data_IF_466236819180
#
_entry.id   IF_466236819180
#
_cell.length_a   1.000
_cell.length_b   1.000
_cell.length_c   1.000
_cell.angle_alpha   90.00
_cell.angle_beta   90.00
_cell.angle_gamma   90.00
#
_symmetry.space_group_name_H-M   'P 1'
#
loop_
_entity.id
_entity.type
_entity.pdbx_description
1 polymer ?
#
# COMPACT_ATOMS: atom_id res chain seq x y z
N UNK A 1 13.21 -12.87 -0.48
CA UNK A 1 12.44 -13.22 -1.73
C UNK A 1 11.37 -12.29 -1.90
N UNK A 2 11.10 -11.66 -3.36
CA UNK A 2 10.55 -10.59 -2.83
C UNK A 2 8.68 -11.60 -3.15
N UNK A 3 7.74 -10.96 -3.62
CA UNK A 3 6.05 -11.60 -4.28
C UNK A 3 6.77 -11.51 -5.54
N UNK A 4 7.47 -10.99 -6.21
CA UNK A 4 7.43 -10.98 -7.68
C UNK A 4 8.58 -11.70 -8.26
N UNK A 5 9.75 -12.72 -7.69
CA UNK A 5 10.31 -14.03 -7.66
C UNK A 5 9.31 -15.08 -7.51
N UNK A 6 8.24 -15.22 -6.91
CA UNK A 6 7.54 -16.51 -6.65
C UNK A 6 6.39 -16.40 -8.05
N UNK A 7 6.54 -15.39 -8.60
CA UNK A 7 5.08 -16.13 -10.05
C UNK A 7 6.48 -15.80 -11.22
N UNK A 8 5.95 -17.28 -12.36
CA UNK A 8 5.84 -17.48 -13.13
C UNK A 8 5.49 -16.43 -14.18
N UNK A 9 6.46 -15.67 -15.08
CA UNK A 9 5.57 -15.02 -16.04
C UNK A 9 6.30 -14.63 -17.40
N UNK A 10 6.17 -14.24 -18.24
CA UNK A 10 7.05 -13.46 -19.46
C UNK A 10 7.25 -12.27 -19.15
N UNK A 11 8.33 -11.82 -20.31
CA UNK A 11 9.27 -10.77 -20.19
C UNK A 11 7.89 -9.75 -20.79
N UNK A 12 7.12 -10.16 -21.79
CA UNK A 12 6.20 -9.19 -22.16
C UNK A 12 4.93 -8.84 -21.00
N UNK A 13 4.76 -9.90 -19.99
CA UNK A 13 3.32 -9.69 -19.18
C UNK A 13 4.43 -8.56 -17.95
N UNK A 14 5.19 -8.78 -17.55
CA UNK A 14 6.35 -7.75 -17.00
C UNK A 14 6.47 -6.32 -17.44
N UNK A 15 6.96 -6.26 -18.89
CA UNK A 15 6.68 -4.89 -19.25
C UNK A 15 5.33 -4.23 -19.01
N UNK A 16 4.21 -4.78 -19.92
CA UNK A 16 3.29 -4.19 -19.72
C UNK A 16 2.60 -4.20 -18.33
N UNK A 17 2.55 -4.28 -17.01
CA UNK A 17 2.46 -4.71 -15.67
C UNK A 17 3.58 -3.57 -15.21
N UNK A 18 4.49 -3.03 -15.86
CA UNK A 18 5.25 -1.91 -15.29
C UNK A 18 4.73 -0.83 -16.06
N UNK A 19 4.47 -1.17 -17.34
CA UNK A 19 4.34 0.57 -18.23
C UNK A 19 2.38 0.76 -17.84
N UNK A 20 1.34 -0.50 -18.05
CA UNK A 20 0.25 0.27 -18.01
C UNK A 20 -0.01 1.20 -17.11
N UNK A 21 -0.99 1.67 -16.92
CA UNK A 21 -1.29 2.31 -15.97
C UNK A 21 -2.48 2.00 -15.26
N UNK A 22 -2.58 1.52 -13.92
CA UNK A 22 -3.28 0.26 -13.20
C UNK A 22 -3.34 1.30 -11.76
N UNK A 23 -5.23 1.57 -11.73
CA UNK A 23 -5.63 1.57 -10.32
C UNK A 23 -5.79 0.94 -9.33
N UNK A 24 -5.57 0.52 -7.88
CA UNK A 24 -5.63 -0.32 -7.11
C UNK A 24 -6.32 0.25 -6.09
N UNK A 25 -7.67 -0.59 -5.95
CA UNK A 25 -8.14 -0.79 -4.42
C UNK A 25 -8.31 -1.88 -4.15
N UNK A 26 -8.39 -1.80 -2.50
CA UNK A 26 -8.33 -3.02 -1.54
C UNK A 26 -9.65 -3.17 -1.37
N UNK A 27 -10.29 -4.19 -1.33
CA UNK A 27 -11.34 -5.13 -1.45
C UNK A 27 -11.54 -6.34 -0.10
N UNK A 28 -12.70 -6.75 0.51
CA UNK A 28 -12.60 -7.76 1.25
C UNK A 28 -11.97 -9.21 0.69
N UNK A 29 -12.44 -9.28 -0.76
CA UNK A 29 -12.04 -10.64 -1.47
C UNK A 29 -10.67 -10.29 -2.16
N UNK A 30 -9.67 -9.24 -1.98
CA UNK A 30 -8.35 -9.27 -2.42
C UNK A 30 -8.28 -7.57 -2.99
N UNK A 31 -7.73 -7.75 -4.51
CA UNK A 31 -7.08 -6.22 -4.80
C UNK A 31 -7.62 -6.02 -6.40
N UNK A 32 -8.75 -4.69 -5.88
CA UNK A 32 -9.50 -4.75 -7.18
C UNK A 32 -8.07 -3.60 -8.25
N UNK A 33 -8.43 -4.47 -9.62
CA UNK A 33 -7.24 -3.74 -10.30
C UNK A 33 -7.80 -3.10 -11.72
N UNK A 34 -7.70 -2.03 -11.75
CA UNK A 34 -8.25 -1.34 -13.09
C UNK A 34 -7.08 -0.66 -13.70
N UNK A 35 -7.39 -1.02 -15.26
CA UNK A 35 -6.58 -0.72 -16.28
C UNK A 35 -7.11 0.74 -16.73
N UNK A 36 -6.26 1.68 -16.41
CA UNK A 36 -6.51 3.19 -17.36
C UNK A 36 -5.92 3.08 -18.37
N UNK A 37 -4.86 2.34 -19.21
CA UNK A 37 -4.39 2.74 -20.68
C UNK A 37 -5.69 2.42 -21.33
N UNK A 38 -6.62 1.97 -21.08
CA UNK A 38 -7.73 1.37 -22.13
C UNK A 38 -8.77 2.98 -21.98
N UNK A 39 -9.47 3.06 -23.27
CA UNK A 39 -10.40 4.46 -23.22
C UNK A 39 -11.45 4.12 -22.32
N UNK A 40 -11.73 3.36 -22.32
CA UNK A 40 -13.03 3.30 -20.31
C UNK A 40 -12.58 2.00 -19.76
N UNK A 41 -11.66 2.75 -19.05
CA UNK A 41 -10.70 1.53 -17.69
C UNK A 41 -11.92 1.04 -16.54
N UNK A 42 -13.48 1.35 -16.93
CA UNK A 42 -14.08 0.72 -15.94
C UNK A 42 -14.60 -0.64 -16.25
N UNK A 43 -14.68 -0.84 -17.88
CA UNK A 43 -14.77 -2.24 -18.36
C UNK A 43 -14.10 -3.43 -18.46
N UNK A 44 -12.22 -2.65 -18.06
CA UNK A 44 -10.95 -3.13 -17.32
C UNK A 44 -10.42 -3.18 -15.81
N UNK A 45 -11.61 -3.59 -15.01
CA UNK A 45 -11.30 -3.74 -13.60
C UNK A 45 -11.69 -5.30 -13.28
N UNK A 46 -10.65 -5.55 -12.44
CA UNK A 46 -10.51 -7.17 -12.13
C UNK A 46 -9.81 -7.33 -10.99
N UNK A 47 -10.64 -8.46 -10.25
CA UNK A 47 -10.20 -8.44 -9.02
C UNK A 47 -9.06 -9.41 -9.35
N UNK A 48 -8.00 -9.42 -7.97
CA UNK A 48 -6.90 -10.48 -7.81
C UNK A 48 -7.23 -10.82 -6.38
N UNK A 49 -6.98 -12.37 -6.37
CA UNK A 49 -7.31 -12.97 -4.70
C UNK A 49 -5.88 -12.78 -4.59
N UNK A 50 -5.47 -12.94 -3.07
CA UNK A 50 -4.67 -12.72 -2.46
C UNK A 50 -4.39 -14.51 -1.47
N UNK A 51 -3.72 -15.51 -1.69
CA UNK A 51 -3.21 -16.76 -1.20
C UNK A 51 -1.66 -16.73 -0.60
N UNK A 52 -1.26 -16.98 0.54
CA UNK A 52 -0.41 -16.90 1.51
C UNK A 52 0.98 -16.09 0.86
N UNK A 53 -0.15 -14.48 1.32
CA UNK A 53 0.62 -13.27 0.78
C UNK A 53 1.34 -13.19 -0.37
N UNK A 54 0.59 -14.34 -1.54
CA UNK A 54 0.88 -13.82 -3.09
C UNK A 54 -0.34 -13.60 -3.56
N UNK A 55 -0.49 -12.74 -5.42
CA UNK A 55 -1.36 -12.66 -6.00
C UNK A 55 -1.47 -13.90 -6.77
N UNK A 56 -2.66 -14.82 -6.49
CA UNK A 56 -2.70 -16.26 -6.53
C UNK A 56 -3.41 -16.32 -7.91
N UNK A 57 -4.77 -15.57 -7.59
CA UNK A 57 -5.79 -15.87 -9.16
C UNK A 57 -6.15 -14.53 -9.66
N UNK A 58 -6.72 -14.48 -10.88
CA UNK A 58 -7.26 -12.81 -11.47
C UNK A 58 -8.82 -13.32 -12.15
N UNK A 59 -9.77 -12.70 -12.06
CA UNK A 59 -10.88 -13.03 -13.03
C UNK A 59 -10.38 -12.59 -14.10
N UNK A 60 -9.24 -11.82 -14.42
CA UNK A 60 -9.14 -11.16 -15.75
C UNK A 60 -9.67 -12.68 -16.98
N UNK A 61 -9.59 -12.10 -18.55
CA UNK A 61 -9.31 -13.16 -19.03
C UNK A 61 -8.48 -13.57 -19.73
N UNK A 62 -6.87 -12.81 -19.46
CA UNK A 62 -5.81 -14.05 -19.51
C UNK A 62 -5.06 -14.67 -18.97
N UNK A 63 -5.52 -14.63 -17.12
CA UNK A 63 -5.76 -15.25 -15.68
C UNK A 63 -6.01 -17.03 -16.27
N UNK A 64 -7.16 -17.01 -17.23
CA UNK A 64 -8.32 -18.17 -17.80
C UNK A 64 -7.38 -18.98 -18.66
N UNK A 65 -6.33 -18.22 -19.79
CA UNK A 65 -6.21 -18.66 -21.12
C UNK A 65 -4.95 -19.26 -21.08
N UNK A 66 -4.44 -18.64 -19.91
CA UNK A 66 -2.71 -18.56 -20.50
C UNK A 66 -2.01 -18.90 -19.00
N UNK A 67 -0.80 -19.86 -19.11
CA UNK A 67 0.22 -20.47 -18.10
C UNK A 67 0.65 -19.55 -17.58
N UNK A 68 1.13 -19.27 -16.07
CA UNK A 68 1.60 -18.19 -15.40
C UNK A 68 0.67 -17.27 -15.03
N UNK A 69 1.23 -16.02 -14.06
CA UNK A 69 0.41 -14.40 -13.52
C UNK A 69 0.42 -13.92 -14.75
N UNK A 70 -0.93 -13.71 -14.77
CA UNK A 70 -1.02 -12.54 -15.55
C UNK A 70 -0.59 -11.36 -15.63
N UNK A 71 -0.88 -9.91 -16.24
CA UNK A 71 -0.14 -8.72 -16.02
C UNK A 71 -1.01 -8.08 -14.85
N UNK A 72 -1.92 -7.95 -13.80
CA UNK A 72 -2.71 -7.97 -13.11
C UNK A 72 -2.36 -8.43 -11.93
N UNK A 73 -1.66 -9.67 -11.89
CA UNK A 73 -1.02 -10.54 -10.55
C UNK A 73 0.39 -9.85 -10.37
N UNK A 74 1.12 -9.42 -11.55
CA UNK A 74 2.25 -8.92 -11.94
C UNK A 74 2.71 -7.44 -11.09
N UNK A 75 1.52 -6.80 -12.02
CA UNK A 75 1.44 -5.84 -11.44
C UNK A 75 1.21 -5.55 -9.85
N UNK A 76 0.59 -6.08 -8.96
CA UNK A 76 -0.14 -6.08 -8.19
C UNK A 76 1.26 -6.72 -7.09
N UNK A 77 2.11 -7.97 -7.48
CA UNK A 77 3.35 -8.36 -6.86
C UNK A 77 4.28 -7.10 -7.02
N UNK A 78 4.71 -6.14 -8.00
CA UNK A 78 6.08 -5.40 -8.40
C UNK A 78 5.43 -4.24 -7.18
N UNK A 79 4.38 -4.13 -6.86
CA UNK A 79 3.50 -2.82 -5.94
C UNK A 79 3.28 -3.01 -4.36
N UNK A 80 4.41 -3.78 -4.05
CA UNK A 80 4.50 -4.61 -2.47
C UNK A 80 3.45 -4.05 -1.73
N UNK A 81 3.87 -1.97 -0.97
CA UNK A 81 2.48 -1.65 -0.35
C UNK A 81 1.60 -1.77 -0.18
N UNK A 82 1.07 -2.16 -1.85
CA UNK A 82 -0.38 -2.65 -2.23
C UNK A 82 -0.87 -3.91 -1.79
N UNK A 83 -0.28 -4.79 -1.79
CA UNK A 83 -0.25 -5.85 -1.80
C UNK A 83 -0.12 -6.25 0.28
N UNK A 84 0.73 -5.51 0.42
CA UNK A 84 0.99 -5.47 2.13
C UNK A 84 -0.15 -5.29 3.09
N UNK A 85 -0.51 -3.73 2.57
CA UNK A 85 -1.59 -3.29 2.61
C UNK A 85 -3.26 -4.26 2.54
N UNK A 86 -3.48 -4.87 1.58
CA UNK A 86 -4.14 -6.06 1.16
C UNK A 86 -4.23 -7.56 2.40
N UNK A 87 -3.12 -7.92 2.48
CA UNK A 87 -2.55 -8.80 3.69
C UNK A 87 -3.44 -8.73 5.18
N UNK A 88 -2.59 -6.78 5.12
CA UNK A 88 -2.53 -6.57 6.99
C UNK A 88 -4.09 -6.65 6.96
N UNK A 89 -4.95 -5.98 6.15
CA UNK A 89 -6.54 -6.06 6.23
C UNK A 89 -7.16 -7.24 5.96
N UNK A 90 -6.97 -8.20 5.40
CA UNK A 90 -7.57 -9.51 6.07
C UNK A 90 -7.50 -10.43 7.51
N UNK A 91 -6.23 -9.91 8.02
CA UNK A 91 -5.84 -10.33 9.10
C UNK A 91 -6.78 -9.28 10.02
N UNK A 92 -8.28 -10.18 10.36
CA UNK A 92 -9.14 -9.51 10.89
C UNK A 92 -8.62 -9.09 12.36
N UNK A 93 -8.36 -7.66 12.40
CA UNK A 93 -7.82 -7.11 13.86
C UNK A 93 -8.54 -7.63 14.73
N UNK A 94 -8.23 -8.43 15.59
CA UNK A 94 -9.18 -9.10 16.68
C UNK A 94 -9.13 -8.15 18.26
N UNK A 95 -9.38 -7.17 17.88
CA UNK A 95 -9.77 -5.97 18.56
C UNK A 95 -8.45 -5.66 19.27
N UNK A 96 -7.45 -6.02 18.69
CA UNK A 96 -6.24 -5.11 19.46
C UNK A 96 -5.95 -3.38 19.20
N UNK A 97 -6.84 -3.23 20.95
CA UNK A 97 -6.35 -1.62 20.95
C UNK A 97 -5.20 -1.45 20.37
N UNK A 98 -4.67 -0.28 19.43
CA UNK A 98 -2.88 0.10 19.18
C UNK A 98 -2.77 0.32 21.02
N UNK A 99 -2.06 -0.55 21.63
CA UNK A 99 -0.56 -0.17 22.43
C UNK A 99 -0.20 1.02 21.85
N UNK A 100 -0.98 2.06 22.06
CA UNK A 100 -0.09 3.36 22.56
C UNK A 100 0.84 3.09 23.14
N UNK A 101 2.18 2.90 22.11
CA UNK A 101 3.70 3.01 23.05
C UNK A 101 3.66 3.17 23.30
N UNK A 102 3.86 3.74 24.94
CA UNK A 102 3.05 4.61 25.51
C UNK A 102 3.40 6.13 25.45
N UNK A 103 3.19 7.23 25.24
CA UNK A 103 3.15 8.44 25.81
C UNK A 103 1.63 8.56 26.29
N UNK A 104 1.09 7.96 26.77
CA UNK A 104 -0.28 9.17 27.73
C UNK A 104 0.12 10.70 27.93
N UNK A 105 -0.08 11.33 27.00
CA UNK A 105 -0.29 12.38 27.51
C UNK A 105 -1.98 12.95 27.29
N UNK A 106 -2.59 12.85 28.71
CA UNK A 106 -3.57 13.48 29.10
C UNK A 106 -3.36 14.68 28.58
N UNK A 107 -4.46 15.24 27.48
CA UNK A 107 -4.51 16.61 27.66
C UNK A 107 -5.26 17.42 28.22
N UNK A 108 -4.21 17.71 29.16
CA UNK A 108 -4.34 18.92 29.84
C UNK A 108 -3.71 20.09 29.15
N UNK A 109 -4.77 21.00 28.77
CA UNK A 109 -4.50 22.37 27.77
C UNK A 109 -3.96 23.29 29.08
N UNK A 110 -2.73 22.91 28.86
CA UNK A 110 -1.65 23.81 29.82
C UNK A 110 -0.09 23.66 29.46
N UNK A 111 0.49 22.69 27.97
CA UNK A 111 1.76 22.80 28.42
C UNK A 111 2.17 23.60 26.74
N UNK A 112 2.65 24.43 27.03
CA UNK A 112 3.68 25.72 26.18
C UNK A 112 4.79 25.14 25.58
N UNK A 113 5.21 23.95 25.58
CA UNK A 113 6.54 23.41 25.21
C UNK A 113 6.38 22.46 24.78
N UNK A 114 6.86 21.89 23.35
CA UNK A 114 6.31 20.95 22.32
C UNK A 114 7.76 20.22 22.58
N UNK A 115 8.06 19.35 22.96
CA UNK A 115 8.86 18.40 23.02
C UNK A 115 9.72 17.78 21.82
N UNK A 116 10.25 18.95 21.38
CA UNK A 116 11.26 18.37 19.82
C UNK A 116 12.92 18.40 20.51
N UNK A 117 12.79 18.13 21.56
CA UNK A 117 14.28 18.18 21.93
C UNK A 117 14.86 16.85 22.12
N UNK A 118 13.64 15.65 21.62
CA UNK A 118 13.63 14.16 20.95
C UNK A 118 14.34 14.27 19.91
N UNK A 119 13.55 15.26 18.76
CA UNK A 119 14.31 14.98 17.31
C UNK A 119 15.70 15.49 17.37
N UNK A 120 16.48 14.71 16.07
CA UNK A 120 17.65 14.72 15.86
C UNK A 120 18.27 16.10 15.19
N UNK A 121 19.25 16.96 15.86
CA UNK A 121 20.19 17.59 15.89
C UNK A 121 19.18 18.65 16.26
N UNK A 122 18.30 19.34 17.03
CA UNK A 122 17.27 20.11 17.79
C UNK A 122 16.36 20.66 16.45
N UNK A 123 16.21 19.86 15.50
CA UNK A 123 15.16 20.18 14.14
C UNK A 123 13.27 20.18 15.01
N UNK A 124 12.91 21.05 14.68
CA UNK A 124 11.50 21.59 15.14
C UNK A 124 10.46 20.32 14.86
N UNK A 125 9.31 20.30 15.05
CA UNK A 125 8.57 19.14 14.93
C UNK A 125 7.70 19.87 13.88
N UNK A 126 6.99 19.18 12.73
CA UNK A 126 5.93 20.12 11.59
C UNK A 126 4.99 20.34 12.43
N UNK A 127 4.48 20.54 13.48
CA UNK A 127 3.18 21.07 14.27
C UNK A 127 3.72 22.78 15.02
N UNK A 128 5.40 22.34 15.43
CA UNK A 128 5.99 23.65 15.41
C UNK A 128 6.26 24.75 14.62
N UNK A 129 6.75 23.77 13.28
CA UNK A 129 6.97 25.16 12.00
C UNK A 129 5.49 25.67 11.76
N UNK A 130 4.46 24.72 11.22
CA UNK A 130 2.90 25.20 10.95
C UNK A 130 2.56 26.20 11.90
N UNK A 131 2.46 25.98 13.13
CA UNK A 131 2.05 27.30 14.51
C UNK A 131 3.21 28.36 14.25
N UNK A 132 3.87 28.45 13.97
CA UNK A 132 5.04 29.44 14.12
C UNK A 132 5.61 29.36 15.54
N UNK A 133 5.52 28.41 16.17
CA UNK A 133 5.85 28.30 17.67
C UNK A 133 7.81 28.17 17.64
N UNK A 134 8.22 28.00 16.63
CA UNK A 134 10.07 27.56 16.49
C UNK A 134 10.12 27.50 14.87
N UNK A 135 11.14 28.08 13.90
CA UNK A 135 11.94 28.20 13.08
C UNK A 135 12.76 27.11 12.15
N UNK A 136 12.48 26.46 11.25
CA UNK A 136 13.96 26.12 10.85
C UNK A 136 14.85 26.44 10.80
N UNK A 137 16.39 25.87 11.52
CA UNK A 137 17.22 26.16 11.40
C UNK A 137 17.92 25.88 9.33
N UNK A 138 19.02 26.70 9.38
CA UNK A 138 19.76 27.31 7.76
C UNK A 138 20.27 25.45 7.23
#
# INVERSE_FOLDING_TARGET
MTPLEQLEFTTRVAKRAQYEAFEFAISDDGIMVQNCSHENPADHEYLVTIDDGLPADCNCPADARFDGACKHRVAVAIREPVLDAAVAGTVAADGGTATEGGHGSEVTDENKDCDCDELRDGFPCWECVRTGRRELPD
#
